data_IF_836962053348
#
_entry.id   IF_836962053348
#
_cell.length_a   1.000
_cell.length_b   1.000
_cell.length_c   1.000
_cell.angle_alpha   90.00
_cell.angle_beta   90.00
_cell.angle_gamma   90.00
#
_symmetry.space_group_name_H-M   'P 1'
#
loop_
_entity.id
_entity.type
_entity.pdbx_description
1 polymer ?
#
# COMPACT_ATOMS: atom_id res chain seq x y z
N UNK A 1 1.15 11.04 4.48
CA UNK A 1 1.76 9.53 4.76
C UNK A 1 1.14 8.64 4.97
N UNK A 2 0.64 7.67 4.27
CA UNK A 2 0.18 6.48 4.48
C UNK A 2 0.88 4.99 4.66
N UNK A 3 0.27 4.25 5.07
CA UNK A 3 0.88 3.12 5.95
C UNK A 3 2.12 2.47 4.99
N UNK A 4 1.67 2.02 3.76
CA UNK A 4 2.95 1.90 2.81
C UNK A 4 4.21 2.78 2.86
N UNK A 5 3.50 4.32 2.83
CA UNK A 5 5.10 5.27 2.66
C UNK A 5 5.71 4.83 3.86
N UNK A 6 5.03 4.83 5.58
CA UNK A 6 5.79 4.92 6.31
C UNK A 6 6.42 3.71 6.64
N UNK A 7 5.96 2.24 6.14
CA UNK A 7 6.99 1.08 6.21
C UNK A 7 7.54 0.96 5.56
N UNK A 8 8.04 1.68 4.16
CA UNK A 8 8.97 1.67 3.09
C UNK A 8 9.75 2.79 3.48
N UNK A 9 9.75 3.69 4.53
CA UNK A 9 10.47 4.45 4.72
C UNK A 9 11.35 4.01 6.25
N UNK A 10 10.61 3.72 7.63
CA UNK A 10 10.87 2.83 8.36
C UNK A 10 12.24 1.94 8.27
N UNK A 11 12.04 1.24 7.08
CA UNK A 11 12.72 -0.22 6.61
C UNK A 11 13.42 0.19 5.55
N UNK A 12 14.22 1.42 5.33
CA UNK A 12 14.62 1.75 4.22
C UNK A 12 14.71 1.52 3.05
N UNK A 13 13.47 0.58 2.69
CA UNK A 13 13.16 -0.47 1.23
C UNK A 13 13.22 0.70 -0.02
N UNK A 14 13.97 0.55 -0.72
CA UNK A 14 13.76 1.16 -2.11
C UNK A 14 12.65 0.72 -3.16
N UNK A 15 11.44 1.66 -3.20
CA UNK A 15 9.90 1.36 -3.73
C UNK A 15 10.64 0.62 -5.33
N UNK A 16 11.78 0.57 -6.04
CA UNK A 16 11.86 -0.02 -6.98
C UNK A 16 11.87 -1.41 -6.46
N UNK A 17 12.87 -2.00 -5.29
CA UNK A 17 12.88 -3.38 -4.98
C UNK A 17 11.31 -3.99 -4.41
N UNK A 18 10.68 -3.08 -3.70
CA UNK A 18 9.27 -3.63 -3.30
C UNK A 18 8.23 -3.52 -4.54
N UNK A 19 8.58 -2.89 -5.45
CA UNK A 19 7.79 -2.97 -6.44
C UNK A 19 8.21 -4.36 -7.12
N UNK A 20 9.38 -4.97 -7.28
CA UNK A 20 9.61 -6.32 -8.35
C UNK A 20 9.49 -7.34 -6.62
N UNK A 21 9.24 -7.45 -5.65
CA UNK A 21 9.08 -8.59 -4.69
C UNK A 21 7.77 -8.73 -5.11
N UNK A 22 6.95 -7.54 -4.82
CA UNK A 22 5.01 -7.58 -5.01
C UNK A 22 4.49 -7.70 -6.70
N UNK A 23 5.47 -8.11 -7.83
CA UNK A 23 5.12 -8.11 -8.72
C UNK A 23 4.55 -6.90 -9.70
N UNK A 24 4.93 -5.92 -9.57
CA UNK A 24 4.73 -4.49 -10.03
C UNK A 24 5.83 -3.50 -10.06
N UNK A 25 5.22 -2.43 -11.40
CA UNK A 25 6.19 -1.44 -11.79
C UNK A 25 6.77 -0.25 -10.35
N UNK A 26 7.65 0.35 -10.43
CA UNK A 26 7.85 1.23 -9.49
C UNK A 26 6.79 2.53 -9.35
N UNK A 27 6.65 3.01 -10.43
CA UNK A 27 5.12 3.78 -10.66
C UNK A 27 4.32 3.53 -10.20
N UNK A 28 3.51 2.53 -10.20
CA UNK A 28 2.74 1.91 -9.08
C UNK A 28 2.76 1.87 -7.51
N UNK A 29 4.06 1.61 -7.09
CA UNK A 29 4.83 1.77 -5.84
C UNK A 29 4.72 3.42 -5.02
N UNK A 30 4.84 3.81 -6.05
CA UNK A 30 4.95 5.69 -6.17
C UNK A 30 3.44 6.40 -5.88
N UNK A 31 2.66 5.77 -7.03
CA UNK A 31 1.67 6.31 -6.35
C UNK A 31 0.28 5.79 -5.25
N UNK A 32 0.67 4.76 -5.00
CA UNK A 32 0.16 3.93 -4.04
C UNK A 32 1.02 4.81 -2.66
N UNK A 33 2.09 5.10 -2.46
CA UNK A 33 2.06 6.00 -0.90
C UNK A 33 2.37 7.26 -1.35
N UNK A 34 2.28 7.58 -2.42
CA UNK A 34 1.41 9.20 -2.45
C UNK A 34 -0.16 9.26 -2.45
N UNK A 35 -0.69 8.33 -2.03
CA UNK A 35 -2.58 7.99 -1.94
C UNK A 35 -3.30 8.35 -3.63
N UNK A 36 -2.30 8.82 -4.34
CA UNK A 36 -2.93 8.82 -5.89
C UNK A 36 -3.64 8.13 -6.41
N UNK A 37 -3.93 6.88 -5.78
CA UNK A 37 -4.28 5.06 -6.29
C UNK A 37 -4.45 4.53 -4.98
N UNK A 38 -5.48 3.53 -5.42
CA UNK A 38 -5.95 2.09 -4.25
C UNK A 38 -5.48 1.37 -4.85
N UNK A 39 -5.01 0.61 -3.98
CA UNK A 39 -4.65 -0.65 -4.90
C UNK A 39 -6.10 -1.97 -4.75
N UNK A 40 -6.19 -2.58 -6.07
CA UNK A 40 -7.14 -3.36 -5.99
C UNK A 40 -7.15 -4.45 -4.47
N UNK A 41 -8.26 -5.06 -4.48
CA UNK A 41 -8.09 -6.10 -3.63
C UNK A 41 -6.64 -7.15 -3.25
N UNK A 42 -6.71 -7.85 -4.61
CA UNK A 42 -5.54 -7.97 -4.69
C UNK A 42 -4.52 -8.24 -4.58
N UNK A 43 -4.08 -6.99 -4.93
CA UNK A 43 -3.01 -6.10 -4.52
C UNK A 43 -2.92 -5.31 -3.52
N UNK A 44 -3.68 -5.24 -2.36
CA UNK A 44 -3.85 -4.81 -1.19
C UNK A 44 -3.38 -6.17 -0.20
N UNK A 45 -3.83 -7.38 -0.35
CA UNK A 45 -3.34 -8.85 0.19
C UNK A 45 -1.70 -9.05 -0.63
N UNK A 46 -1.34 -8.77 -1.67
CA UNK A 46 0.11 -9.14 -1.90
C UNK A 46 1.14 -7.94 -0.85
N UNK A 47 0.89 -7.02 -1.35
CA UNK A 47 0.92 -5.74 -0.04
C UNK A 47 1.09 -6.47 1.74
N UNK A 48 0.36 -6.71 2.05
CA UNK A 48 -0.33 -7.19 3.28
C UNK A 48 0.87 -8.53 4.12
N UNK A 49 1.14 -9.43 2.60
CA UNK A 49 1.55 -10.79 2.60
C UNK A 49 2.92 -10.16 2.62
N UNK A 50 3.37 -9.47 1.91
CA UNK A 50 4.97 -8.72 1.53
C UNK A 50 5.87 -7.88 2.80
N UNK A 51 4.62 -6.79 3.53
CA UNK A 51 4.95 -7.06 4.17
C UNK A 51 4.66 -7.21 6.04
N UNK A 52 4.39 -8.69 5.89
CA UNK A 52 3.74 -9.53 7.17
C UNK A 52 2.54 -9.11 8.38
N UNK A 53 2.02 -8.42 7.61
CA UNK A 53 1.03 -7.78 8.14
C UNK A 53 0.91 -6.47 8.60
N UNK A 54 2.48 -5.77 8.39
CA UNK A 54 2.48 -4.26 9.01
C UNK A 54 1.45 -3.51 8.33
N UNK A 55 1.67 -3.46 6.91
CA UNK A 55 0.74 -2.48 5.65
C UNK A 55 -1.08 -3.46 5.46
N UNK A 56 -1.60 -3.23 6.46
CA UNK A 56 -3.18 -4.02 6.45
C UNK A 56 -3.87 -3.59 5.47
N UNK A 57 -4.87 -4.94 5.02
CA UNK A 57 -5.50 -3.95 4.07
C UNK A 57 -6.55 -3.52 4.23
N UNK A 58 -7.40 -3.10 5.46
CA UNK A 58 -8.31 -2.41 5.95
C UNK A 58 -7.18 -0.68 6.00
N UNK A 59 -6.01 -0.69 5.88
CA UNK A 59 -5.62 0.63 5.82
C UNK A 59 -5.86 1.45 4.43
N UNK A 60 -6.29 0.72 3.38
CA UNK A 60 -6.89 1.63 2.25
C UNK A 60 -8.16 1.61 2.46
N UNK A 61 -8.84 1.16 3.03
CA UNK A 61 -9.98 1.59 3.17
C UNK A 61 -10.37 2.54 4.59
N UNK A 62 -11.03 4.01 3.77
CA UNK A 62 -11.01 4.81 4.48
C UNK A 62 -12.80 5.00 5.34
N UNK A 63 -12.34 5.08 6.70
CA UNK A 63 -13.93 5.30 7.62
C UNK A 63 -14.73 5.81 6.93
N UNK A 64 -15.61 5.46 5.48
CA UNK A 64 -15.77 6.74 4.63
C UNK A 64 -17.44 5.83 4.77
N UNK A 65 -18.21 5.24 5.77
CA UNK A 65 -19.43 4.95 5.45
C UNK A 65 -19.95 5.12 6.88
N UNK A 66 -19.78 6.32 7.37
CA UNK A 66 -20.84 7.00 8.04
C UNK A 66 -21.88 7.97 7.16
N UNK A 67 -22.83 6.98 6.79
CA UNK A 67 -24.64 7.84 6.74
C UNK A 67 -24.11 8.64 5.08
N UNK A 68 -24.40 8.69 4.45
CA UNK A 68 -25.20 9.33 2.94
C UNK A 68 -26.42 8.84 3.23
N UNK A 69 -27.44 9.82 3.78
CA UNK A 69 -28.89 10.07 3.93
C UNK A 69 -29.15 9.69 2.84
#
# INVERSE_FOLDING_TARGET
>A
MNALSKYLEDREIKQSSFANHIGVKQGTVSRLRNGVMRPSLDLALAIESATNGEVPVSSWVSAAEEGST
#
